data_IF_364419840306
#
_entry.id   IF_364419840306
#
_cell.length_a   1.000
_cell.length_b   1.000
_cell.length_c   1.000
_cell.angle_alpha   90.00
_cell.angle_beta   90.00
_cell.angle_gamma   90.00
#
_symmetry.space_group_name_H-M   'P 1'
#
loop_
_entity.id
_entity.type
_entity.pdbx_description
1 polymer ?
#
# COMPACT_ATOMS: atom_id res chain seq x y z
N UNK A 1 -5.56 -24.92 -25.99
CA UNK A 1 -6.68 -23.87 -26.99
C UNK A 1 -7.79 -24.11 -25.91
N UNK A 2 -7.88 -22.43 -25.36
CA UNK A 2 -9.19 -22.34 -24.06
C UNK A 2 -10.53 -21.69 -25.21
N UNK A 3 -11.35 -22.18 -24.43
CA UNK A 3 -12.93 -22.49 -24.85
C UNK A 3 -13.79 -21.67 -24.59
N UNK A 4 -13.21 -20.34 -24.41
CA UNK A 4 -13.55 -18.95 -24.55
C UNK A 4 -14.22 -17.95 -25.82
N UNK A 5 -13.39 -18.45 -26.52
CA UNK A 5 -13.52 -17.63 -28.26
C UNK A 5 -15.16 -18.36 -28.95
N UNK A 6 -15.57 -19.23 -28.40
CA UNK A 6 -16.33 -20.06 -28.64
C UNK A 6 -17.83 -19.25 -28.49
N UNK A 7 -18.19 -18.39 -27.69
CA UNK A 7 -19.40 -17.87 -27.16
C UNK A 7 -19.94 -16.39 -28.31
N UNK A 8 -21.10 -16.76 -29.01
CA UNK A 8 -21.99 -15.94 -29.71
C UNK A 8 -22.37 -15.11 -28.90
N UNK A 9 -21.57 -13.79 -28.66
CA UNK A 9 -22.09 -13.15 -27.57
C UNK A 9 -23.12 -11.83 -28.46
N UNK A 10 -24.25 -12.11 -28.98
CA UNK A 10 -25.51 -11.04 -28.94
C UNK A 10 -26.96 -12.12 -28.88
N UNK A 11 -26.96 -11.94 -27.68
CA UNK A 11 -28.27 -12.11 -26.90
C UNK A 11 -28.76 -11.89 -25.44
N UNK A 12 -29.21 -11.07 -25.03
CA UNK A 12 -29.21 -10.78 -23.50
C UNK A 12 -30.25 -11.93 -23.11
N UNK A 13 -29.21 -12.69 -21.79
CA UNK A 13 -30.43 -13.63 -21.08
C UNK A 13 -31.08 -14.92 -21.57
N UNK A 14 -29.79 -15.73 -21.89
CA UNK A 14 -30.12 -17.38 -21.06
C UNK A 14 -29.36 -17.92 -20.02
N UNK A 15 -30.35 -18.26 -19.40
CA UNK A 15 -28.99 -19.52 -18.13
C UNK A 15 -28.85 -20.46 -19.33
N UNK A 16 -27.85 -20.96 -18.62
CA UNK A 16 -27.52 -22.62 -19.58
C UNK A 16 -27.82 -23.96 -18.60
N UNK A 17 -28.77 -24.86 -19.17
CA UNK A 17 -29.13 -26.15 -18.12
C UNK A 17 -27.49 -26.78 -17.91
N UNK A 18 -27.60 -26.69 -16.59
CA UNK A 18 -26.00 -27.58 -16.12
C UNK A 18 -25.31 -26.95 -15.47
N UNK A 19 -24.97 -26.39 -15.27
CA UNK A 19 -23.59 -25.60 -14.21
C UNK A 19 -24.08 -25.26 -13.27
N UNK A 20 -23.30 -25.42 -12.14
CA UNK A 20 -23.67 -25.06 -10.34
C UNK A 20 -22.79 -23.95 -10.51
N UNK A 21 -22.51 -23.46 -10.81
CA UNK A 21 -21.56 -21.97 -10.54
C UNK A 21 -21.41 -20.72 -11.35
N UNK A 22 -22.20 -19.60 -10.35
CA UNK A 22 -22.32 -18.13 -10.52
C UNK A 22 -20.93 -18.12 -11.43
N UNK A 23 -19.79 -18.13 -12.43
CA UNK A 23 -18.71 -17.45 -12.96
C UNK A 23 -19.05 -16.06 -13.82
N UNK A 24 -20.02 -15.02 -12.66
CA UNK A 24 -20.65 -13.65 -13.54
C UNK A 24 -19.21 -13.11 -14.06
N UNK A 25 -18.31 -13.72 -15.26
CA UNK A 25 -17.21 -12.61 -15.61
C UNK A 25 -18.21 -10.91 -15.60
N UNK A 26 -17.75 -10.34 -14.40
CA UNK A 26 -18.27 -9.23 -14.31
C UNK A 26 -16.80 -8.24 -15.20
N UNK A 27 -17.45 -7.88 -15.65
CA UNK A 27 -16.69 -6.79 -16.81
C UNK A 27 -16.41 -5.63 -16.10
N UNK A 28 -14.75 -5.46 -15.65
CA UNK A 28 -14.45 -4.25 -15.05
C UNK A 28 -14.59 -2.95 -15.90
N UNK A 29 -15.56 -2.56 -16.13
CA UNK A 29 -15.60 -1.18 -16.28
C UNK A 29 -14.94 -0.04 -15.52
N UNK A 30 -14.11 0.26 -16.05
CA UNK A 30 -13.42 1.27 -15.58
C UNK A 30 -14.35 2.77 -15.26
N UNK A 31 -14.47 3.02 -14.02
CA UNK A 31 -15.13 3.94 -13.05
C UNK A 31 -14.91 4.77 -14.32
N UNK A 32 -15.78 5.38 -14.65
CA UNK A 32 -15.85 6.89 -15.88
C UNK A 32 -14.70 8.21 -14.56
N UNK A 33 -14.47 9.24 -15.33
CA UNK A 33 -13.92 10.11 -14.86
C UNK A 33 -14.33 10.99 -13.33
N UNK A 34 -15.74 10.83 -13.37
CA UNK A 34 -16.49 11.64 -12.59
C UNK A 34 -16.44 10.91 -11.15
N UNK A 35 -16.09 9.44 -11.00
CA UNK A 35 -16.06 8.33 -9.93
C UNK A 35 -14.78 8.06 -9.65
N UNK A 36 -13.85 8.23 -10.16
CA UNK A 36 -12.37 7.95 -10.21
C UNK A 36 -11.84 9.49 -9.08
N UNK A 37 -12.82 10.82 -9.62
CA UNK A 37 -12.55 12.11 -8.81
C UNK A 37 -13.07 12.38 -7.46
N UNK A 38 -14.05 11.50 -7.48
CA UNK A 38 -14.60 10.96 -5.84
C UNK A 38 -13.76 10.41 -5.26
N UNK A 39 -13.33 9.06 -5.58
CA UNK A 39 -12.40 7.86 -4.98
C UNK A 39 -10.86 9.19 -4.64
N UNK A 40 -10.03 9.81 -5.44
CA UNK A 40 -9.11 10.82 -5.03
C UNK A 40 -9.57 11.68 -4.40
N UNK A 41 -10.98 11.98 -4.29
CA UNK A 41 -10.73 13.50 -3.42
C UNK A 41 -11.12 12.67 -1.67
N UNK A 42 -11.83 11.30 -1.80
CA UNK A 42 -11.74 10.56 -0.44
C UNK A 42 -10.45 10.46 0.31
N UNK A 43 -9.57 9.87 -0.87
CA UNK A 43 -7.96 9.42 -0.73
C UNK A 43 -7.25 10.73 0.23
N UNK A 44 -7.29 11.87 -0.76
CA UNK A 44 -6.91 13.23 -0.15
C UNK A 44 -7.22 13.66 1.11
N UNK A 45 -8.58 13.14 1.32
CA UNK A 45 -9.34 13.71 2.58
C UNK A 45 -8.81 13.04 3.83
N UNK A 46 -8.52 11.61 3.69
CA UNK A 46 -7.95 10.66 5.01
C UNK A 46 -6.93 10.93 5.07
N UNK A 47 -6.02 11.15 3.83
CA UNK A 47 -4.26 11.22 4.41
C UNK A 47 -3.58 12.68 4.25
N UNK A 48 -4.57 14.06 4.59
CA UNK A 48 -4.70 14.86 5.04
C UNK A 48 -4.98 14.78 6.41
N UNK A 49 -6.17 14.23 6.68
CA UNK A 49 -6.53 13.57 8.43
C UNK A 49 -6.01 12.98 8.80
N UNK A 50 -4.86 12.37 8.24
CA UNK A 50 -3.93 11.34 9.08
C UNK A 50 -2.68 12.06 9.77
N UNK A 51 -2.41 12.96 9.65
CA UNK A 51 -1.64 14.40 10.24
C UNK A 51 -0.01 14.11 9.81
N UNK A 52 -0.03 12.86 9.25
CA UNK A 52 1.98 12.50 8.45
C UNK A 52 2.42 12.62 9.61
N UNK A 53 1.90 10.71 9.98
CA UNK A 53 2.56 10.68 11.70
C UNK A 53 4.23 10.47 12.03
N UNK A 54 4.65 11.19 12.46
CA UNK A 54 6.23 11.49 12.64
C UNK A 54 6.13 10.90 14.41
N UNK A 55 7.68 10.18 14.35
CA UNK A 55 8.42 9.78 15.72
C UNK A 55 8.69 11.36 16.23
N UNK A 56 9.06 11.26 17.27
CA UNK A 56 9.53 12.12 18.02
C UNK A 56 11.47 12.59 17.94
N UNK A 57 12.26 13.58 17.63
CA UNK A 57 13.46 13.77 17.83
C UNK A 57 14.33 12.46 18.60
N UNK A 58 14.21 12.03 19.28
CA UNK A 58 14.36 11.08 20.13
C UNK A 58 14.10 9.85 19.85
N UNK A 59 12.94 9.39 19.06
CA UNK A 59 12.74 7.98 18.44
C UNK A 59 13.47 8.06 17.13
N UNK A 60 13.41 8.87 16.55
CA UNK A 60 14.11 9.24 15.22
C UNK A 60 15.78 9.03 15.55
N UNK A 61 16.76 9.55 16.40
CA UNK A 61 17.48 9.18 16.73
C UNK A 61 18.60 7.95 17.60
N UNK A 62 17.26 7.49 18.05
CA UNK A 62 17.58 5.69 18.42
C UNK A 62 17.03 5.29 17.45
N UNK A 63 16.42 5.07 16.26
CA UNK A 63 16.52 4.65 15.35
C UNK A 63 17.86 4.97 13.92
N UNK A 64 18.06 5.82 14.44
CA UNK A 64 19.23 6.13 13.49
C UNK A 64 20.81 5.57 13.96
N UNK A 65 20.77 5.94 15.69
CA UNK A 65 21.82 5.08 16.02
C UNK A 65 22.05 3.55 15.80
N UNK A 66 21.04 2.80 16.03
CA UNK A 66 20.52 1.57 15.60
C UNK A 66 20.79 1.08 14.21
N UNK A 67 21.10 2.32 13.24
CA UNK A 67 21.20 1.87 12.11
C UNK A 67 22.68 1.99 11.58
N UNK A 68 23.34 2.89 12.26
CA UNK A 68 24.89 3.02 12.38
C UNK A 68 25.79 1.70 12.80
N UNK A 69 24.72 1.34 13.66
CA UNK A 69 25.03 0.03 14.25
C UNK A 69 25.12 -1.11 13.06
N UNK A 70 24.47 -0.87 12.33
CA UNK A 70 23.82 -2.08 11.13
C UNK A 70 24.87 -2.12 9.77
N UNK A 71 25.39 -3.83 9.99
CA UNK A 71 26.17 -3.99 8.38
C UNK A 71 25.75 -2.96 7.43
N UNK A 72 24.31 -3.22 6.86
CA UNK A 72 23.64 -2.40 6.04
C UNK A 72 23.32 -1.13 5.74
N UNK A 73 24.42 -0.38 6.72
CA UNK A 73 24.63 0.80 6.29
C UNK A 73 25.17 1.64 5.58
N UNK A 74 24.79 2.67 5.12
CA UNK A 74 25.87 3.10 3.72
C UNK A 74 25.56 4.43 3.94
N UNK A 75 26.32 5.60 4.13
CA UNK A 75 26.41 7.00 4.31
C UNK A 75 25.01 7.62 4.45
N UNK A 76 24.31 7.18 5.29
CA UNK A 76 22.79 7.75 5.39
C UNK A 76 21.76 6.94 5.25
N UNK A 77 21.95 5.90 3.91
CA UNK A 77 21.45 4.97 3.35
C UNK A 77 21.45 3.50 3.48
N UNK A 78 20.36 2.84 3.72
CA UNK A 78 20.32 1.35 4.11
C UNK A 78 20.21 0.59 2.37
N UNK A 79 21.26 -0.45 2.52
CA UNK A 79 21.45 -1.54 1.29
C UNK A 79 20.68 -2.24 1.07
N UNK A 80 19.86 -2.41 2.03
CA UNK A 80 18.77 -3.64 2.02
C UNK A 80 17.32 -2.70 1.34
N UNK A 81 17.38 -1.49 1.78
CA UNK A 81 15.88 -1.46 1.27
C UNK A 81 16.25 -0.24 0.21
N UNK A 82 16.94 0.60 0.02
CA UNK A 82 17.99 1.56 -0.90
C UNK A 82 17.17 3.33 0.20
N UNK A 83 16.47 2.92 0.67
CA UNK A 83 16.14 4.43 1.54
C UNK A 83 17.08 5.30 2.14
N UNK A 84 16.59 6.79 1.94
CA UNK A 84 17.44 7.48 3.14
C UNK A 84 16.64 7.03 4.51
N UNK A 85 17.84 7.24 5.46
CA UNK A 85 17.47 7.06 6.83
C UNK A 85 16.91 8.16 7.82
N UNK A 86 17.61 9.03 7.09
CA UNK A 86 16.77 10.56 7.89
C UNK A 86 15.29 10.61 7.90
N UNK A 87 14.90 10.44 6.31
CA UNK A 87 13.52 10.14 6.26
C UNK A 87 12.70 9.21 6.79
N UNK A 88 13.13 7.68 6.82
CA UNK A 88 12.75 6.78 6.93
C UNK A 88 12.58 6.67 8.83
N UNK A 89 13.64 6.57 9.06
CA UNK A 89 13.46 6.95 11.07
C UNK A 89 12.26 8.10 10.92
N UNK A 90 12.09 8.80 10.56
CA UNK A 90 11.31 10.15 11.35
C UNK A 90 10.09 9.46 10.65
N UNK A 91 9.05 8.10 9.98
CA UNK A 91 8.15 7.94 9.77
C UNK A 91 7.81 6.59 10.61
N UNK A 92 6.36 7.00 11.84
CA UNK A 92 6.11 6.39 12.61
C UNK A 92 5.34 5.01 12.68
N UNK A 93 4.60 5.19 10.96
CA UNK A 93 4.67 3.83 10.32
C UNK A 93 5.28 2.80 10.07
N UNK A 94 6.55 3.55 9.81
CA UNK A 94 7.77 2.70 9.30
C UNK A 94 8.48 1.48 10.17
N UNK A 95 8.84 0.34 9.70
CA UNK A 95 9.64 -0.66 10.17
C UNK A 95 11.03 -0.85 9.39
N UNK A 96 11.97 -1.54 10.28
CA UNK A 96 12.82 -2.06 9.45
C UNK A 96 12.77 -2.94 8.67
N UNK A 97 13.26 -3.21 7.35
CA UNK A 97 12.93 -4.65 6.76
C UNK A 97 14.10 -5.51 7.52
N UNK A 98 14.92 -5.36 8.36
CA UNK A 98 16.04 -6.30 9.22
C UNK A 98 15.54 -6.71 10.31
N UNK A 99 14.17 -5.84 10.69
CA UNK A 99 13.66 -5.88 11.99
C UNK A 99 14.10 -5.51 13.41
N UNK A 100 15.31 -4.58 13.29
CA UNK A 100 16.23 -4.05 14.42
C UNK A 100 15.02 -2.93 14.75
N UNK A 101 14.16 -2.54 14.25
CA UNK A 101 13.36 -1.37 14.78
C UNK A 101 12.00 -1.37 14.17
N UNK A 102 10.66 -0.96 14.82
CA UNK A 102 9.55 -1.01 14.64
C UNK A 102 8.68 0.18 14.50
N UNK A 103 7.35 -0.12 13.91
CA UNK A 103 6.43 1.17 14.14
C UNK A 103 5.94 1.35 15.18
N UNK A 104 5.61 2.56 15.56
CA UNK A 104 5.46 3.29 16.71
C UNK A 104 3.80 3.78 16.87
N UNK A 105 3.41 2.95 17.99
CA UNK A 105 1.89 3.22 18.30
C UNK A 105 1.16 4.55 18.83
N UNK A 106 0.32 5.03 17.69
CA UNK A 106 -0.34 6.61 17.87
C UNK A 106 -0.11 6.88 19.28
N UNK A 107 -0.42 6.83 19.84
CA UNK A 107 -0.17 7.56 21.80
C UNK A 107 1.43 7.55 21.83
N UNK A 108 1.98 7.02 21.45
CA UNK A 108 3.54 7.34 21.51
C UNK A 108 4.30 8.41 20.24
N UNK A 109 3.74 8.97 19.56
CA UNK A 109 4.03 9.52 18.41
C UNK A 109 4.18 11.23 18.35
N UNK A 110 5.09 12.30 18.12
CA UNK A 110 5.34 13.65 18.24
C UNK A 110 3.93 14.13 17.56
#
# INVERSE_FOLDING_TARGET
MNKCDQCPLSDESRSCPGERSRFVCKQAHQPGLIAQLRSFATAIVQHVSAGSPRVTEAQKNARLAICQACEDFDQGSCRRCGCGLDLKAGWSDQACPAGKWGAIPVNQRA
#
